data_IF_033662385238
#
_entry.id   IF_033662385238
#
_cell.length_a   1.000
_cell.length_b   1.000
_cell.length_c   1.000
_cell.angle_alpha   90.00
_cell.angle_beta   90.00
_cell.angle_gamma   90.00
#
_symmetry.space_group_name_H-M   'P 1'
#
loop_
_entity.id
_entity.type
_entity.pdbx_description
1 polymer ?
#
# COMPACT_ATOMS: atom_id res chain seq x y z
N UNK A 1 -0.54 -12.61 2.29
CA UNK A 1 -1.59 -12.02 3.50
C UNK A 1 -1.81 -10.91 2.62
N UNK A 2 -3.26 -10.13 3.12
CA UNK A 2 -3.92 -9.32 2.71
C UNK A 2 -4.36 -7.99 4.15
N UNK A 3 -3.83 -7.14 4.01
CA UNK A 3 -4.23 -6.30 5.40
C UNK A 3 -4.83 -5.22 5.08
N UNK A 4 -5.95 -5.02 5.20
CA UNK A 4 -6.95 -3.69 5.04
C UNK A 4 -6.86 -3.00 6.32
N UNK A 5 -7.12 -1.61 6.35
CA UNK A 5 -7.24 -0.85 6.96
C UNK A 5 -8.00 0.60 6.91
N UNK A 6 -8.52 0.69 7.67
CA UNK A 6 -9.77 1.96 7.36
C UNK A 6 -9.27 2.82 8.87
N UNK A 7 -8.76 4.36 8.51
CA UNK A 7 -8.61 4.89 9.80
C UNK A 7 -8.73 6.02 9.77
N UNK A 8 -8.93 7.11 10.55
CA UNK A 8 -9.66 8.12 10.85
C UNK A 8 -8.06 9.09 11.46
N UNK A 9 -7.58 10.29 10.59
CA UNK A 9 -6.96 11.06 11.34
C UNK A 9 -7.20 12.17 11.46
N UNK A 10 -6.99 13.21 12.72
CA UNK A 10 -7.25 14.40 13.36
C UNK A 10 -5.81 14.90 12.46
N UNK A 11 -5.41 14.64 11.63
CA UNK A 11 -3.97 15.85 10.97
C UNK A 11 -4.28 16.02 9.59
N UNK A 12 -5.08 17.21 9.01
CA UNK A 12 -5.61 16.97 7.31
C UNK A 12 -4.07 17.06 6.75
N UNK A 13 -3.07 18.00 7.35
CA UNK A 13 -1.86 18.04 6.60
C UNK A 13 -1.10 16.59 5.81
N UNK A 14 -0.89 15.55 6.95
CA UNK A 14 -0.92 14.05 6.23
C UNK A 14 -1.51 14.22 5.22
N UNK A 15 -2.91 13.71 5.17
CA UNK A 15 -3.91 13.48 4.33
C UNK A 15 -3.73 14.08 3.13
N UNK A 16 -3.64 15.52 2.51
CA UNK A 16 -3.46 16.25 1.47
C UNK A 16 -1.80 16.01 0.81
N UNK A 17 -0.87 15.69 1.83
CA UNK A 17 0.49 15.86 1.57
C UNK A 17 0.91 14.62 0.46
N UNK A 18 1.14 15.05 -1.05
CA UNK A 18 1.51 14.35 -2.09
C UNK A 18 2.92 13.24 -1.42
N UNK A 19 3.59 15.01 -1.01
CA UNK A 19 4.96 14.54 -0.81
C UNK A 19 5.09 13.31 0.34
N UNK A 20 4.38 13.69 1.18
CA UNK A 20 4.39 12.39 2.37
C UNK A 20 3.84 11.23 2.04
N UNK A 21 3.38 11.42 1.31
CA UNK A 21 2.37 9.87 0.89
C UNK A 21 3.48 9.12 -0.09
N UNK A 22 3.95 10.00 -1.57
CA UNK A 22 4.60 9.48 -1.61
C UNK A 22 6.19 8.97 -1.20
N UNK A 23 6.70 9.47 -0.34
CA UNK A 23 7.36 9.24 0.44
C UNK A 23 7.91 8.07 1.48
N UNK A 24 6.54 7.95 1.48
CA UNK A 24 5.85 6.76 2.73
C UNK A 24 5.88 5.58 1.31
N UNK A 25 5.02 5.19 0.38
CA UNK A 25 5.00 4.39 -0.48
C UNK A 25 6.48 4.12 -0.91
N UNK A 26 7.26 5.07 -1.69
CA UNK A 26 8.74 4.61 -1.46
C UNK A 26 9.90 3.78 -0.56
N UNK A 27 9.18 4.52 0.59
CA UNK A 27 10.62 3.93 1.74
C UNK A 27 10.08 2.73 2.42
N UNK A 28 8.15 2.55 2.63
CA UNK A 28 7.69 1.45 3.79
C UNK A 28 7.50 -0.28 3.06
N UNK A 29 7.90 0.04 1.50
CA UNK A 29 8.17 -2.23 1.25
C UNK A 29 9.32 -2.12 1.59
N UNK A 30 10.37 -1.40 2.04
CA UNK A 30 11.54 -1.80 2.21
C UNK A 30 11.73 -2.55 3.94
N UNK A 31 11.08 -1.49 4.55
CA UNK A 31 10.85 -1.69 5.82
C UNK A 31 10.25 -2.93 6.28
N UNK A 32 9.04 -3.38 5.69
CA UNK A 32 8.12 -4.51 5.83
C UNK A 32 8.80 -5.64 5.24
N UNK A 33 10.20 -5.50 4.64
CA UNK A 33 10.74 -6.61 3.84
C UNK A 33 10.45 -6.93 2.54
N UNK A 34 9.46 -5.93 2.09
CA UNK A 34 9.15 -5.91 0.66
C UNK A 34 9.91 -5.71 -0.48
N UNK A 35 10.25 -6.02 -1.84
CA UNK A 35 10.76 -5.19 -2.83
C UNK A 35 9.72 -4.73 -3.90
N UNK A 36 10.21 -3.31 -3.80
CA UNK A 36 9.43 -2.55 -4.51
C UNK A 36 9.65 -2.61 -5.92
N UNK A 37 8.75 -2.70 -6.96
CA UNK A 37 9.12 -2.91 -8.42
C UNK A 37 9.06 -1.92 -9.29
N UNK A 38 8.43 -0.52 -8.72
CA UNK A 38 7.86 0.80 -9.44
C UNK A 38 8.42 1.55 -8.82
N UNK A 39 8.34 3.10 -9.06
CA UNK A 39 8.00 4.15 -8.24
C UNK A 39 6.84 4.35 -8.43
N UNK A 40 6.44 5.11 -7.03
CA UNK A 40 5.50 5.64 -6.50
C UNK A 40 3.92 6.11 -7.18
N UNK A 41 3.00 5.97 -7.36
CA UNK A 41 2.07 6.81 -8.47
C UNK A 41 1.38 7.84 -7.38
N UNK A 42 1.07 8.93 -6.93
CA UNK A 42 -0.03 9.72 -6.26
C UNK A 42 -0.08 10.79 -6.91
N UNK A 43 -1.61 10.68 -6.92
CA UNK A 43 -2.34 11.34 -7.92
C UNK A 43 -3.74 11.99 -6.84
N UNK A 44 -3.76 13.47 -6.83
CA UNK A 44 -5.15 14.08 -6.49
C UNK A 44 -6.40 13.90 -7.04
N UNK A 45 -7.23 13.38 -7.01
CA UNK A 45 -8.87 13.37 -7.11
C UNK A 45 -9.87 14.47 -6.53
N UNK A 46 -10.06 15.30 -7.35
CA UNK A 46 -11.73 16.28 -6.75
C UNK A 46 -13.05 15.94 -7.37
N UNK A 47 -13.66 15.40 -6.77
CA UNK A 47 -14.51 15.43 -6.94
C UNK A 47 -15.92 16.28 -7.23
N UNK A 48 -17.10 16.03 -7.84
CA UNK A 48 -17.98 16.78 -8.15
C UNK A 48 -18.09 18.35 -7.21
N UNK A 49 -17.98 17.76 -6.10
CA UNK A 49 -18.38 18.70 -4.66
C UNK A 49 -16.80 18.63 -4.61
N UNK A 50 -16.29 20.23 -4.11
CA UNK A 50 -15.02 20.76 -3.64
C UNK A 50 -14.22 20.16 -2.61
N UNK A 51 -15.19 19.64 -1.65
CA UNK A 51 -15.35 19.55 -0.17
C UNK A 51 -14.71 17.42 -0.67
N UNK A 52 -15.18 17.05 -1.75
CA UNK A 52 -15.08 15.45 -1.72
C UNK A 52 -13.52 15.26 -2.47
N UNK A 53 -12.38 15.50 -2.06
CA UNK A 53 -10.99 15.39 -2.18
C UNK A 53 -10.36 14.78 -1.73
N UNK A 54 -9.14 13.99 -2.16
CA UNK A 54 -7.83 13.31 -1.39
C UNK A 54 -6.76 12.95 -2.68
N UNK A 55 -6.45 12.07 -2.21
CA UNK A 55 -4.98 11.75 -2.47
C UNK A 55 -5.23 10.20 -2.99
N UNK A 56 -5.06 9.65 -4.14
CA UNK A 56 -4.54 8.69 -4.33
C UNK A 56 -3.92 7.92 -4.31
N UNK A 57 -2.74 7.00 -3.90
CA UNK A 57 -1.38 6.16 -3.91
C UNK A 57 -1.45 5.21 -4.34
N UNK A 58 -0.51 4.55 -4.95
CA UNK A 58 -0.32 3.24 -5.18
C UNK A 58 1.45 2.85 -5.29
N UNK A 59 2.11 1.76 -5.35
CA UNK A 59 3.21 1.46 -5.19
C UNK A 59 2.96 -0.15 -5.64
N UNK A 60 3.58 -0.44 -6.99
CA UNK A 60 3.89 -2.11 -7.23
C UNK A 60 5.02 -2.58 -6.11
N UNK A 61 4.66 -3.65 -5.45
CA UNK A 61 6.06 -4.31 -4.82
C UNK A 61 5.64 -5.81 -5.99
N UNK A 62 7.01 -6.69 -5.43
CA UNK A 62 7.14 -7.82 -6.05
C UNK A 62 5.58 -9.04 -6.07
N UNK A 63 4.44 -9.37 -6.83
CA UNK A 63 4.00 -9.92 -6.93
C UNK A 63 2.24 -9.66 -6.26
N UNK A 64 2.56 -7.87 -5.91
CA UNK A 64 1.37 -7.53 -5.19
C UNK A 64 1.10 -5.80 -5.51
N UNK A 65 1.19 -5.37 -4.18
CA UNK A 65 1.34 -3.75 -4.24
C UNK A 65 0.92 -3.06 -2.75
N UNK A 66 1.14 -2.10 -2.41
CA UNK A 66 0.38 -1.08 -1.52
C UNK A 66 -0.20 0.10 -1.96
N UNK A 67 -1.43 0.46 -1.27
CA UNK A 67 -2.18 1.39 -1.82
C UNK A 67 -2.32 2.04 -0.67
N UNK A 68 -2.86 3.45 -1.39
CA UNK A 68 -3.99 4.35 -0.19
C UNK A 68 -5.13 5.31 -0.70
N UNK A 69 -5.89 5.29 0.03
CA UNK A 69 -6.60 6.79 -0.73
C UNK A 69 -7.08 7.53 0.67
N UNK A 70 -6.47 8.75 0.62
CA UNK A 70 -7.36 10.10 1.35
C UNK A 70 -8.51 10.50 1.27
N UNK A 71 -9.05 11.12 2.26
CA UNK A 71 -10.61 11.66 2.42
C UNK A 71 -10.23 13.13 3.04
N UNK A 72 -10.04 14.34 2.51
CA UNK A 72 -9.39 15.56 3.77
C UNK A 72 -9.84 16.05 4.35
N UNK A 73 -11.07 15.92 4.06
CA UNK A 73 -12.36 17.12 4.64
C UNK A 73 -12.71 15.92 6.00
N UNK A 74 -13.27 14.57 5.59
CA UNK A 74 -13.73 13.76 6.37
C UNK A 74 -12.71 13.55 7.65
N UNK A 75 -11.05 13.77 6.95
CA UNK A 75 -10.03 12.94 7.62
C UNK A 75 -9.58 11.27 7.82
N UNK A 76 -10.47 10.85 6.42
CA UNK A 76 -10.54 9.67 6.73
C UNK A 76 -9.12 9.00 5.54
N UNK A 77 -9.01 7.34 5.92
CA UNK A 77 -7.85 7.05 4.98
C UNK A 77 -8.23 5.54 4.97
N UNK A 78 -8.37 4.85 3.59
CA UNK A 78 -8.08 3.52 3.73
C UNK A 78 -6.44 2.89 2.89
N UNK A 79 -5.92 2.23 3.75
CA UNK A 79 -4.74 1.36 2.90
C UNK A 79 -4.95 0.37 3.30
N UNK A 80 -4.56 -0.12 1.86
CA UNK A 80 -4.10 -1.63 1.65
C UNK A 80 -2.37 -2.27 1.56
N UNK A 81 -2.09 -3.09 2.53
CA UNK A 81 -0.79 -3.68 2.27
C UNK A 81 -0.96 -4.91 1.93
N UNK A 82 -1.01 -5.10 0.54
CA UNK A 82 -1.10 -6.38 -0.28
C UNK A 82 0.62 -6.99 -0.57
N UNK A 83 0.46 -8.10 0.49
CA UNK A 83 1.99 -8.97 -0.19
C UNK A 83 2.22 -10.25 -0.24
N UNK A 84 2.82 -11.02 -0.75
CA UNK A 84 2.47 -12.45 -1.33
C UNK A 84 3.16 -13.06 -0.33
N UNK A 85 4.46 -12.29 0.34
CA UNK A 85 5.21 -12.63 1.85
C UNK A 85 4.40 -12.58 3.14
N UNK A 86 5.00 -13.34 4.17
CA UNK A 86 4.30 -12.93 4.96
C UNK A 86 4.73 -11.69 5.93
N UNK A 87 3.91 -10.53 7.15
CA UNK A 87 5.04 -10.03 7.31
C UNK A 87 4.33 -10.06 8.79
N UNK A 88 4.83 -8.75 9.59
CA UNK A 88 4.19 -8.80 11.45
C UNK A 88 2.70 -7.33 10.91
N UNK A 89 2.03 -8.20 11.37
CA UNK A 89 0.65 -7.34 10.98
C UNK A 89 0.14 -6.09 11.67
N UNK A 90 0.50 -6.64 13.45
CA UNK A 90 0.65 -6.01 14.31
C UNK A 90 1.68 -5.02 14.32
N UNK A 91 2.91 -5.08 14.18
CA UNK A 91 3.70 -3.98 13.43
C UNK A 91 3.49 -2.79 12.43
N UNK A 92 3.19 -3.69 11.27
CA UNK A 92 2.23 -2.84 10.28
C UNK A 92 1.27 -1.77 10.63
N UNK A 93 0.44 -2.24 11.37
CA UNK A 93 -0.86 -1.26 12.24
C UNK A 93 0.08 -0.59 12.65
N UNK A 94 0.77 -0.82 14.44
CA UNK A 94 1.41 0.35 14.52
C UNK A 94 1.88 1.54 13.84
N UNK A 95 2.86 0.80 13.03
CA UNK A 95 3.82 2.32 12.02
C UNK A 95 2.39 2.95 10.92
N UNK A 96 1.52 2.18 10.87
CA UNK A 96 1.01 2.97 10.31
C UNK A 96 -0.27 3.90 10.99
N UNK A 97 -0.23 3.70 11.97
CA UNK A 97 -1.19 4.33 13.08
C UNK A 97 -0.44 5.61 13.58
N UNK A 98 1.11 5.36 13.78
CA UNK A 98 1.94 6.23 14.03
C UNK A 98 1.95 6.90 13.63
N UNK A 99 2.46 6.65 11.61
CA UNK A 99 2.68 7.81 10.95
C UNK A 99 1.96 8.86 10.28
N UNK A 100 -0.07 7.82 10.29
CA UNK A 100 -0.63 9.13 10.14
C UNK A 100 -1.00 9.34 10.97
N UNK A 101 -1.47 9.53 12.12
CA UNK A 101 -1.42 9.81 13.31
C UNK A 101 -3.25 9.36 13.50
N UNK A 102 -3.23 8.20 13.02
CA UNK A 102 -4.70 7.39 13.45
C UNK A 102 -5.52 7.45 14.60
N UNK A 103 -6.67 8.41 14.92
CA UNK A 103 -7.23 8.96 16.15
C UNK A 103 -8.77 6.99 16.19
N UNK A 104 -8.56 6.64 15.28
CA UNK A 104 -9.52 5.23 14.91
C UNK A 104 -9.14 4.68 14.40
N UNK A 105 -9.22 3.23 14.11
CA UNK A 105 -8.93 2.12 12.77
C UNK A 105 -9.63 1.18 13.06
N UNK A 106 -10.03 0.52 11.70
CA UNK A 106 -10.88 -0.99 11.25
C UNK A 106 -9.54 -1.55 11.09
N UNK A 107 -9.20 -3.02 11.29
CA UNK A 107 -8.50 -3.32 10.28
C UNK A 107 -9.10 -4.87 9.93
N UNK A 108 -8.89 -5.06 8.79
CA UNK A 108 -9.16 -6.77 8.41
C UNK A 108 -7.80 -7.20 7.55
N UNK A 109 -7.25 -8.28 8.08
CA UNK A 109 -6.46 -9.47 7.79
C UNK A 109 -6.76 -10.31 6.75
N UNK A 110 -6.35 -11.01 5.91
CA UNK A 110 -7.43 -11.53 4.73
C UNK A 110 -5.87 -12.69 4.30
N UNK A 111 -6.15 -14.04 4.44
CA UNK A 111 -5.41 -15.43 3.90
C UNK A 111 -5.62 -14.66 2.42
N UNK A 112 -4.52 -15.02 1.65
CA UNK A 112 -4.53 -14.72 0.01
C UNK A 112 -4.07 -16.26 -0.43
N UNK A 113 -4.73 -17.06 -1.15
CA UNK A 113 -4.47 -18.25 -1.16
C UNK A 113 -3.86 -19.02 -2.25
N UNK A 114 -2.29 -17.75 -2.59
CA UNK A 114 -1.50 -17.79 -3.76
C UNK A 114 -0.28 -19.16 -3.74
N UNK A 115 -0.41 -19.65 -2.26
CA UNK A 115 0.27 -20.77 -1.77
C UNK A 115 0.17 -21.75 -2.81
N UNK A 116 -0.99 -21.93 -3.53
CA UNK A 116 -1.93 -23.12 -4.56
C UNK A 116 -1.59 -22.72 -5.62
N UNK A 117 -0.96 -21.89 -6.19
CA UNK A 117 -0.41 -21.30 -7.36
C UNK A 117 0.61 -22.12 -8.39
N UNK A 118 0.22 -23.09 -8.42
CA UNK A 118 1.11 -24.19 -9.33
C UNK A 118 1.53 -23.81 -11.10
N UNK A 119 2.84 -23.33 -11.44
CA UNK A 119 2.98 -22.73 -12.23
C UNK A 119 3.54 -23.89 -13.23
N UNK A 120 2.50 -24.05 -14.24
CA UNK A 120 2.99 -25.32 -14.97
C UNK A 120 4.53 -25.64 -15.21
N UNK A 121 5.12 -26.69 -14.55
CA UNK A 121 6.35 -27.20 -15.36
C UNK A 121 6.44 -26.91 -16.44
N UNK A 122 7.07 -26.35 -17.38
CA UNK A 122 7.29 -26.68 -18.98
C UNK A 122 7.25 -25.06 -19.39
N UNK A 123 8.34 -24.18 -19.65
CA UNK A 123 8.94 -23.49 -20.01
C UNK A 123 10.16 -23.84 -19.95
N UNK A 124 11.07 -24.67 -20.35
CA UNK A 124 12.34 -25.17 -20.32
C UNK A 124 13.12 -24.33 -21.76
N UNK A 125 13.91 -23.67 -21.77
CA UNK A 125 14.75 -23.44 -23.39
C UNK A 125 14.86 -21.60 -23.22
N UNK A 126 16.02 -21.14 -22.93
CA UNK A 126 17.38 -21.45 -23.58
C UNK A 126 18.51 -21.02 -22.98
N UNK A 127 19.34 -21.69 -22.46
CA UNK A 127 20.75 -21.63 -22.38
C UNK A 127 21.53 -20.80 -23.28
N UNK A 128 22.56 -19.99 -22.67
CA UNK A 128 23.95 -19.38 -23.11
C UNK A 128 23.69 -19.38 -24.57
N UNK A 129 24.00 -17.78 -25.15
CA UNK A 129 25.02 -17.68 -25.79
C UNK A 129 26.09 -16.20 -25.72
N UNK A 130 27.33 -16.96 -25.23
CA UNK A 130 28.15 -15.83 -25.45
C UNK A 130 28.30 -15.38 -26.26
N UNK A 131 28.10 -14.09 -26.70
CA UNK A 131 29.34 -13.28 -27.56
C UNK A 131 30.45 -12.17 -26.34
#
# INVERSE_FOLDING_TARGET
MHLIIDGYSANPDILKSEEFIYRWLDQYPAEIGMTKISSPCVVRYVAAKPEDWGLSGLVLIAESHISIHTFVEPGFVNIDVFSCKSFDAEQVIKDISNRFELTGIKTHLLGRAMEDVSYPAGAGGIASMKQ
#
